data_IF_636745380592
#
_entry.id   IF_636745380592
#
_cell.length_a   1.000
_cell.length_b   1.000
_cell.length_c   1.000
_cell.angle_alpha   90.00
_cell.angle_beta   90.00
_cell.angle_gamma   90.00
#
_symmetry.space_group_name_H-M   'P 1'
#
loop_
_entity.id
_entity.type
_entity.pdbx_description
1 polymer ?
#
# COMPACT_ATOMS: atom_id res chain seq x y z
N UNK A 1 -1.90 -15.95 8.94
CA UNK A 1 -1.38 -16.11 7.65
C UNK A 1 -1.23 -14.36 7.15
N UNK A 2 -2.26 -13.18 7.43
CA UNK A 2 -2.12 -12.23 7.17
C UNK A 2 -1.02 -11.69 8.38
N UNK A 3 -1.91 -11.96 9.38
CA UNK A 3 -1.08 -11.31 10.87
C UNK A 3 0.59 -11.64 10.33
N UNK A 4 1.11 -12.77 10.54
CA UNK A 4 2.12 -13.43 10.32
C UNK A 4 2.67 -12.57 9.43
N UNK A 5 2.29 -12.36 8.01
CA UNK A 5 3.44 -11.95 6.77
C UNK A 5 3.72 -10.50 7.45
N UNK A 6 2.57 -9.78 8.15
CA UNK A 6 2.96 -8.74 8.69
C UNK A 6 3.69 -8.55 9.22
N UNK A 7 3.80 -9.55 10.59
CA UNK A 7 4.74 -9.06 11.70
C UNK A 7 5.95 -10.28 10.95
N UNK A 8 6.64 -10.74 10.24
CA UNK A 8 7.75 -10.74 9.92
C UNK A 8 8.66 -9.50 9.25
N UNK A 9 8.01 -9.01 8.72
CA UNK A 9 8.49 -7.46 7.97
C UNK A 9 8.55 -5.88 9.04
N UNK A 10 7.63 -6.41 10.26
CA UNK A 10 7.44 -5.35 10.65
C UNK A 10 8.07 -5.42 12.33
N UNK A 11 8.54 -6.94 12.85
CA UNK A 11 9.07 -6.92 13.69
C UNK A 11 10.46 -6.38 14.14
N UNK A 12 11.24 -6.10 13.12
CA UNK A 12 12.37 -5.52 13.17
C UNK A 12 12.37 -3.90 13.29
N UNK A 13 11.09 -3.59 13.35
CA UNK A 13 10.51 -2.07 12.99
C UNK A 13 10.33 -1.84 14.39
N UNK A 14 10.38 -2.51 15.15
CA UNK A 14 9.48 -2.37 16.74
C UNK A 14 7.91 -2.75 16.83
N UNK A 15 7.56 -3.40 16.03
CA UNK A 15 5.95 -3.88 16.45
C UNK A 15 6.25 -5.26 16.92
N UNK A 16 5.10 -5.29 17.82
CA UNK A 16 4.72 -6.80 18.48
C UNK A 16 3.83 -7.27 17.81
N UNK A 17 3.89 -9.14 17.98
CA UNK A 17 2.55 -9.57 16.93
C UNK A 17 1.01 -8.95 17.33
N UNK A 18 0.97 -8.84 18.66
CA UNK A 18 -0.31 -7.50 18.64
C UNK A 18 -1.05 -6.83 17.96
N UNK A 19 0.42 -5.78 17.94
CA UNK A 19 0.13 -4.95 16.56
C UNK A 19 -0.59 -5.15 15.39
N UNK A 20 0.45 -6.14 15.26
CA UNK A 20 0.27 -6.23 13.56
C UNK A 20 -1.15 -6.93 13.38
N UNK A 21 -1.23 -8.03 14.59
CA UNK A 21 -2.98 -8.35 14.42
C UNK A 21 -4.08 -7.10 14.92
N UNK A 22 -3.69 -6.33 15.25
CA UNK A 22 -4.84 -5.00 15.57
C UNK A 22 -4.79 -3.95 13.93
N UNK A 23 -3.72 -4.19 13.15
CA UNK A 23 -3.43 -3.29 12.12
C UNK A 23 -4.51 -3.92 11.08
N UNK A 24 -4.35 -5.65 11.25
CA UNK A 24 -5.27 -6.36 10.08
C UNK A 24 -6.39 -6.67 10.29
N UNK A 25 -6.45 -6.35 11.68
CA UNK A 25 -7.90 -6.70 11.93
C UNK A 25 -9.07 -5.07 11.75
N UNK A 26 -8.66 -3.96 12.15
CA UNK A 26 -8.59 -2.86 11.84
C UNK A 26 -8.64 -1.87 11.09
N UNK A 27 -7.43 -2.17 10.47
CA UNK A 27 -7.05 -1.33 8.91
C UNK A 27 -7.27 -2.00 7.66
N UNK A 28 -8.06 -1.19 6.88
CA UNK A 28 -8.21 -1.67 6.05
C UNK A 28 -7.19 -1.82 4.47
N UNK A 29 -6.32 -0.40 4.68
CA UNK A 29 -5.07 -0.77 3.94
C UNK A 29 -4.71 -1.82 4.37
N UNK A 30 -3.75 -1.94 5.16
CA UNK A 30 -2.81 -3.14 5.94
C UNK A 30 -3.89 -4.42 5.53
N UNK A 31 -4.39 -4.56 5.79
CA UNK A 31 -5.40 -6.32 5.46
C UNK A 31 -5.58 -5.95 4.32
N UNK A 32 -5.99 -5.36 3.17
CA UNK A 32 -6.30 -5.31 1.77
C UNK A 32 -5.15 -5.62 0.76
N UNK A 33 -4.02 -4.72 1.77
CA UNK A 33 -2.54 -4.58 0.87
C UNK A 33 -1.95 -6.53 1.21
N UNK A 34 -2.28 -6.79 2.01
CA UNK A 34 -1.98 -8.03 2.39
C UNK A 34 -2.12 -9.14 1.56
N UNK A 35 -3.70 -9.14 1.22
CA UNK A 35 -4.47 -9.76 -0.06
C UNK A 35 -4.06 -9.74 -1.23
N UNK A 36 -3.35 -8.41 -1.55
CA UNK A 36 -2.34 -8.67 -2.66
C UNK A 36 -1.19 -9.05 -2.52
N UNK A 37 -0.33 -9.28 -1.53
CA UNK A 37 0.74 -9.36 -1.76
C UNK A 37 0.50 -10.90 -1.49
N UNK A 38 -0.24 -11.42 -1.42
CA UNK A 38 -0.15 -13.03 -1.34
C UNK A 38 -0.92 -13.69 -1.98
N UNK A 39 -1.66 -12.72 -3.10
CA UNK A 39 -2.28 -13.32 -4.16
C UNK A 39 -3.68 -13.66 -3.90
N UNK A 40 -5.06 -13.04 -3.02
CA UNK A 40 -5.57 -13.18 -2.63
C UNK A 40 -6.51 -12.08 -3.51
N UNK A 41 -5.68 -11.20 -4.37
CA UNK A 41 -6.39 -10.03 -4.89
C UNK A 41 -5.13 -9.49 -5.57
N UNK A 42 -5.56 -8.93 -6.90
CA UNK A 42 -4.94 -8.24 -8.15
C UNK A 42 -4.64 -6.65 -7.54
N UNK A 43 -5.24 -5.76 -6.63
CA UNK A 43 -5.08 -4.50 -6.73
C UNK A 43 -5.78 -4.00 -5.70
N UNK A 44 -5.64 -3.05 -5.20
CA UNK A 44 -6.29 -2.24 -4.10
C UNK A 44 -6.83 -0.60 -4.70
N UNK A 45 -7.70 -0.31 -4.35
CA UNK A 45 -7.89 1.24 -4.40
C UNK A 45 -8.51 1.85 -3.06
N UNK A 46 -7.56 2.88 -2.81
CA UNK A 46 -8.12 3.64 -1.46
C UNK A 46 -7.89 5.19 -1.66
N UNK A 47 -8.10 5.76 -0.57
CA UNK A 47 -7.74 7.31 -0.75
C UNK A 47 -9.11 8.22 -0.49
N UNK A 48 -10.14 7.51 -0.57
CA UNK A 48 -11.55 8.16 -0.17
C UNK A 48 -11.43 9.11 1.18
N UNK A 49 -11.49 8.31 2.27
CA UNK A 49 -11.50 8.91 3.41
C UNK A 49 -10.30 8.80 4.31
N UNK A 50 -8.82 8.78 3.44
CA UNK A 50 -7.53 8.99 4.39
C UNK A 50 -7.39 9.98 3.30
N UNK A 51 -5.79 10.55 4.14
CA UNK A 51 -5.15 11.25 3.25
C UNK A 51 -3.94 10.14 2.37
N UNK A 52 -3.14 11.08 1.09
CA UNK A 52 -2.84 10.11 0.53
C UNK A 52 -1.52 9.81 1.13
N UNK A 53 -0.53 10.53 1.98
CA UNK A 53 0.71 9.96 2.39
C UNK A 53 0.08 8.94 3.51
N UNK A 54 -0.91 9.10 4.08
CA UNK A 54 -1.15 8.11 5.33
C UNK A 54 -1.67 6.48 4.42
N UNK A 55 -2.19 6.94 3.52
CA UNK A 55 -2.46 5.17 2.76
C UNK A 55 -1.41 4.91 1.94
N UNK A 56 -0.57 5.54 1.19
CA UNK A 56 0.47 5.28 1.09
C UNK A 56 1.39 4.69 1.79
N UNK A 57 2.04 5.17 2.97
CA UNK A 57 2.48 4.53 4.02
C UNK A 57 2.14 3.38 4.45
N UNK A 58 0.88 3.07 4.77
CA UNK A 58 0.22 2.32 4.91
C UNK A 58 0.22 0.60 3.91
N UNK A 59 -0.05 0.87 2.76
CA UNK A 59 0.80 0.25 1.62
C UNK A 59 2.04 -0.29 1.52
N UNK A 60 2.74 0.99 1.96
CA UNK A 60 4.78 0.47 1.54
C UNK A 60 4.95 -0.26 2.73
N UNK A 61 4.31 -0.66 3.87
CA UNK A 61 4.96 -1.55 5.47
C UNK A 61 4.35 -3.11 4.57
N UNK A 62 3.55 -3.29 3.63
CA UNK A 62 3.57 -4.90 3.01
C UNK A 62 3.67 -4.90 1.49
N UNK A 63 3.78 -3.86 0.79
CA UNK A 63 4.05 -4.08 -0.53
C UNK A 63 5.54 -3.19 -1.02
N UNK A 64 6.60 -3.97 -1.77
CA UNK A 64 7.61 -3.05 -1.28
C UNK A 64 7.49 -2.32 -3.21
N UNK A 65 8.58 -1.46 -3.21
CA UNK A 65 8.64 -1.18 -4.48
C UNK A 65 9.79 -2.09 -5.69
N UNK A 66 9.15 -2.37 -7.24
CA UNK A 66 9.97 -2.77 -7.71
C UNK A 66 11.41 -2.92 -7.46
N UNK A 67 12.48 -3.83 -7.25
CA UNK A 67 13.73 -3.58 -7.04
C UNK A 67 14.24 -2.78 -8.19
N UNK A 68 15.26 -1.92 -8.38
CA UNK A 68 15.60 -0.84 -8.82
C UNK A 68 14.90 0.03 -9.45
N UNK A 69 13.41 0.62 -9.11
CA UNK A 69 12.22 1.32 -9.60
C UNK A 69 12.13 1.94 -8.37
N UNK A 70 11.69 3.27 -8.38
CA UNK A 70 10.94 4.46 -7.23
C UNK A 70 9.57 4.49 -7.78
N UNK A 71 8.62 4.72 -6.75
CA UNK A 71 7.24 4.52 -6.81
C UNK A 71 6.91 6.17 -6.95
N UNK A 72 6.37 6.63 -8.27
CA UNK A 72 6.03 7.67 -8.99
C UNK A 72 4.54 7.99 -9.07
N UNK A 73 3.89 8.57 -8.63
CA UNK A 73 2.68 9.65 -8.74
C UNK A 73 2.14 10.24 -10.16
N UNK A 74 1.58 9.62 -10.66
CA UNK A 74 1.44 10.23 -12.46
C UNK A 74 -0.44 10.78 -12.54
N UNK A 75 -0.52 12.22 -13.27
CA UNK A 75 -1.59 12.52 -13.53
C UNK A 75 -1.76 12.79 -15.14
N UNK A 76 -2.83 12.36 -15.59
CA UNK A 76 -3.72 11.93 -16.72
C UNK A 76 -3.95 13.48 -16.93
N UNK A 77 -3.48 14.76 -17.72
CA UNK A 77 -4.22 15.09 -18.19
C UNK A 77 -4.56 15.42 -19.49
N UNK A 78 -5.97 15.50 -20.32
CA UNK A 78 -6.68 16.07 -21.32
C UNK A 78 -6.49 17.44 -21.32
N UNK A 79 -5.66 18.03 -22.63
CA UNK A 79 -5.55 18.95 -23.36
C UNK A 79 -5.94 19.47 -24.45
N UNK A 80 -7.24 19.81 -25.08
CA UNK A 80 -7.58 19.83 -26.40
C UNK A 80 -7.25 19.31 -27.87
N UNK A 81 -7.64 17.64 -26.70
CA UNK A 81 -7.30 17.06 -27.69
C UNK A 81 -5.64 16.10 -27.39
N UNK A 82 -4.95 16.14 -26.83
CA UNK A 82 -3.73 15.77 -26.43
C UNK A 82 -3.63 15.00 -25.16
N UNK A 83 -3.17 13.85 -24.71
CA UNK A 83 -2.74 13.41 -23.59
C UNK A 83 -1.55 13.58 -23.23
N UNK A 84 -1.80 14.26 -22.07
CA UNK A 84 -0.55 14.67 -21.45
C UNK A 84 0.18 13.67 -20.31
N UNK A 85 0.92 12.90 -20.07
CA UNK A 85 1.10 12.52 -18.61
C UNK A 85 2.37 13.23 -17.80
N UNK A 86 1.82 13.67 -16.41
CA UNK A 86 2.85 14.40 -15.32
C UNK A 86 2.93 13.98 -14.29
N UNK A 87 4.22 13.34 -13.40
CA UNK A 87 4.65 12.94 -12.98
C UNK A 87 5.64 13.04 -12.06
N UNK A 88 5.61 12.33 -10.58
CA UNK A 88 6.52 12.93 -9.38
C UNK A 88 7.16 11.95 -9.12
#
# INVERSE_FOLDING_TARGET
IYTDYLYERMQRKGFLFRDCQRLINNDRNHFAACMVALGDADGIVTGVTRNYSTALDDVRRIIDAKPGHRVIGVSIVLARGRTVLVAD
#
